data_IF_663424588917
#
_entry.id   IF_663424588917
#
_cell.length_a   1.000
_cell.length_b   1.000
_cell.length_c   1.000
_cell.angle_alpha   90.00
_cell.angle_beta   90.00
_cell.angle_gamma   90.00
#
_symmetry.space_group_name_H-M   'P 1'
#
loop_
_entity.id
_entity.type
_entity.pdbx_description
1 polymer ?
#
# COMPACT_ATOMS: atom_id res chain seq x y z
N UNK A 1 -26.89 7.42 -6.25
CA UNK A 1 -27.26 6.32 -5.04
C UNK A 1 -27.08 5.15 -5.78
N UNK A 2 -27.29 3.69 -5.16
CA UNK A 2 -27.22 2.62 -6.47
C UNK A 2 -28.55 2.14 -6.14
N UNK A 3 -29.10 1.65 -7.53
CA UNK A 3 -30.20 0.88 -7.84
C UNK A 3 -29.64 -0.69 -7.36
N UNK A 4 -31.17 -1.40 -5.99
CA UNK A 4 -31.20 -2.96 -5.78
C UNK A 4 -32.27 -3.05 -6.21
N UNK A 5 -32.46 -4.86 -6.32
CA UNK A 5 -33.12 -5.76 -6.72
C UNK A 5 -34.36 -5.47 -5.70
N UNK A 6 -35.24 -5.84 -5.37
CA UNK A 6 -36.21 -6.04 -4.05
C UNK A 6 -35.90 -7.14 -3.28
N UNK A 7 -34.68 -8.16 -3.75
CA UNK A 7 -34.61 -9.01 -3.25
C UNK A 7 -33.27 -8.56 -2.11
N UNK A 8 -32.41 -8.10 -2.72
CA UNK A 8 -30.99 -7.42 -2.45
C UNK A 8 -32.03 -6.36 -1.39
N UNK A 9 -32.71 -5.62 -1.41
CA UNK A 9 -33.52 -4.40 -0.69
C UNK A 9 -33.82 -5.46 1.09
N UNK A 10 -34.50 -6.46 0.62
CA UNK A 10 -34.62 -7.37 1.82
C UNK A 10 -33.69 -7.66 2.32
N UNK A 11 -32.33 -8.31 1.98
CA UNK A 11 -31.38 -8.68 2.67
C UNK A 11 -30.59 -7.30 3.72
N UNK A 12 -30.82 -5.49 2.85
CA UNK A 12 -30.28 -4.37 3.21
C UNK A 12 -31.00 -4.04 4.27
N UNK A 13 -32.62 -4.26 4.44
CA UNK A 13 -33.00 -3.53 5.02
C UNK A 13 -33.67 -4.79 6.25
N UNK A 14 -33.67 -6.37 6.20
CA UNK A 14 -34.37 -7.23 6.82
C UNK A 14 -36.03 -7.18 6.61
N UNK A 15 -36.08 -6.43 6.09
CA UNK A 15 -37.69 -6.51 5.91
C UNK A 15 -38.16 -7.71 5.05
N UNK A 16 -39.21 -8.32 5.10
CA UNK A 16 -40.29 -9.52 4.12
C UNK A 16 -40.48 -8.70 2.87
N UNK A 17 -40.47 -9.53 1.92
CA UNK A 17 -40.92 -9.65 0.30
C UNK A 17 -42.29 -8.42 0.20
N UNK A 18 -42.98 -9.19 0.91
CA UNK A 18 -44.47 -9.12 1.19
C UNK A 18 -44.44 -7.34 1.56
N UNK A 19 -43.60 -6.77 2.96
CA UNK A 19 -43.60 -5.73 3.35
C UNK A 19 -43.06 -4.77 2.32
N UNK A 20 -41.84 -4.41 1.42
CA UNK A 20 -41.57 -4.25 0.44
C UNK A 20 -42.66 -3.70 -0.66
N UNK A 21 -43.41 -4.61 -0.95
CA UNK A 21 -44.49 -4.37 -1.89
C UNK A 21 -44.97 -3.53 -1.49
N UNK A 22 -45.78 -3.99 -0.27
CA UNK A 22 -46.86 -3.17 0.61
C UNK A 22 -46.62 -2.02 0.60
N UNK A 23 -45.05 -1.53 0.84
CA UNK A 23 -44.76 -0.21 1.28
C UNK A 23 -44.41 0.29 0.10
N UNK A 24 -44.26 -0.20 -1.24
CA UNK A 24 -44.42 0.38 -2.89
C UNK A 24 -45.78 1.03 -2.99
N UNK A 25 -46.91 -0.56 -2.89
CA UNK A 25 -48.48 -0.48 -3.47
C UNK A 25 -49.10 1.13 -2.36
N UNK A 26 -48.13 1.18 -1.78
CA UNK A 26 -48.78 2.76 -0.03
C UNK A 26 -48.19 3.68 -1.01
N UNK A 27 -46.92 3.60 -1.92
CA UNK A 27 -46.39 4.78 -2.25
C UNK A 27 -45.34 5.31 -1.31
N UNK A 28 -44.96 4.59 0.39
CA UNK A 28 -44.21 4.90 0.81
C UNK A 28 -42.44 5.04 0.16
N UNK A 29 -42.57 3.95 -0.46
CA UNK A 29 -40.99 3.42 -1.41
C UNK A 29 -41.28 3.69 -2.53
N UNK A 30 -40.24 4.57 -3.46
CA UNK A 30 -40.02 4.86 -5.02
C UNK A 30 -39.67 3.84 -5.41
N UNK A 31 -40.09 2.96 -6.51
CA UNK A 31 -39.15 1.96 -7.22
C UNK A 31 -39.03 2.50 -8.60
N UNK A 32 -38.44 1.87 -9.54
CA UNK A 32 -38.09 2.00 -10.71
C UNK A 32 -38.58 0.12 -11.30
N UNK A 33 -39.02 0.62 -12.77
CA UNK A 33 -39.29 -1.06 -13.33
C UNK A 33 -38.31 -1.10 -14.34
N UNK A 34 -37.89 -2.33 -14.31
CA UNK A 34 -36.70 -2.71 -15.57
C UNK A 34 -37.29 -3.09 -16.88
N UNK A 35 -36.61 -3.63 -17.68
CA UNK A 35 -37.08 -3.54 -18.74
C UNK A 35 -37.66 -5.44 -18.88
N UNK A 36 -36.94 -5.96 -17.87
CA UNK A 36 -37.86 -7.45 -17.36
C UNK A 36 -39.19 -7.72 -16.64
N UNK A 37 -39.53 -6.27 -15.92
CA UNK A 37 -40.67 -6.19 -14.90
C UNK A 37 -40.22 -6.15 -13.67
N UNK A 38 -39.00 -6.69 -13.12
CA UNK A 38 -38.70 -6.49 -12.40
C UNK A 38 -38.39 -5.32 -11.65
N UNK A 39 -38.56 -5.37 -10.39
CA UNK A 39 -38.57 -3.50 -8.90
C UNK A 39 -37.37 -3.27 -9.07
N UNK A 40 -36.98 -2.30 -8.81
CA UNK A 40 -35.59 -1.88 -8.33
C UNK A 40 -35.90 -0.45 -7.29
N UNK A 41 -35.08 -0.55 -6.43
CA UNK A 41 -35.12 0.70 -5.07
C UNK A 41 -34.17 1.17 -5.20
N UNK A 42 -34.01 2.59 -4.60
CA UNK A 42 -32.66 3.03 -4.92
C UNK A 42 -32.45 2.96 -3.01
N UNK A 43 -30.61 2.82 -2.88
CA UNK A 43 -30.34 2.92 -1.88
C UNK A 43 -30.84 4.10 -0.67
N UNK A 44 -31.12 4.71 -1.27
CA UNK A 44 -31.95 6.36 -0.57
C UNK A 44 -32.93 6.34 -0.08
N UNK A 45 -33.74 5.23 -0.65
CA UNK A 45 -34.89 5.81 -0.31
C UNK A 45 -34.95 4.14 0.70
N UNK A 46 -34.29 3.39 0.27
CA UNK A 46 -34.58 2.13 1.87
C UNK A 46 -33.63 2.81 2.77
N UNK A 47 -32.83 3.92 2.55
CA UNK A 47 -32.46 4.60 4.08
C UNK A 47 -33.73 5.70 4.45
N UNK A 48 -34.13 6.06 3.38
CA UNK A 48 -35.30 7.15 4.26
C UNK A 48 -36.28 6.49 5.16
N UNK A 49 -36.66 5.11 4.28
CA UNK A 49 -38.11 4.55 4.36
C UNK A 49 -37.57 4.21 6.03
N UNK A 50 -36.17 2.78 5.88
CA UNK A 50 -36.20 1.88 7.17
C UNK A 50 -35.04 2.32 7.67
N UNK A 51 -34.18 3.13 7.48
CA UNK A 51 -32.92 3.85 8.41
C UNK A 51 -31.68 3.20 7.73
N UNK A 52 -30.84 3.12 8.70
CA UNK A 52 -29.38 2.14 8.34
C UNK A 52 -29.90 0.96 7.85
N UNK A 53 -28.95 0.69 7.16
CA UNK A 53 -28.83 -0.85 5.58
C UNK A 53 -28.21 -1.33 7.14
N UNK A 54 -28.79 -2.71 7.23
CA UNK A 54 -28.39 -4.32 7.74
C UNK A 54 -26.75 -4.05 6.41
N UNK A 55 -25.56 -3.67 7.27
CA UNK A 55 -24.08 -4.35 6.49
C UNK A 55 -24.48 -6.10 7.25
N UNK A 56 -24.71 -6.62 6.12
CA UNK A 56 -23.99 -8.07 6.12
C UNK A 56 -22.80 -7.70 6.08
N UNK A 57 -22.42 -8.73 7.81
CA UNK A 57 -21.12 -9.18 7.48
C UNK A 57 -20.61 -10.08 6.73
N UNK A 58 -20.40 -9.29 5.52
CA UNK A 58 -19.33 -9.85 4.75
C UNK A 58 -18.06 -10.21 5.66
N UNK A 59 -18.32 -11.57 6.35
CA UNK A 59 -17.14 -11.96 6.62
C UNK A 59 -16.40 -11.91 6.07
N UNK A 60 -15.03 -11.01 6.74
CA UNK A 60 -13.92 -10.21 5.69
C UNK A 60 -13.60 -11.04 4.59
N UNK A 61 -13.80 -10.48 3.62
CA UNK A 61 -12.90 -11.19 2.28
C UNK A 61 -11.54 -11.37 2.64
N UNK A 62 -10.91 -10.74 3.60
CA UNK A 62 -9.62 -10.98 3.81
C UNK A 62 -9.14 -12.24 4.20
N UNK A 63 -10.67 -13.16 5.09
CA UNK A 63 -10.18 -14.18 6.09
C UNK A 63 -9.87 -15.46 5.48
N UNK A 64 -10.05 -15.53 4.09
CA UNK A 64 -10.22 -16.92 3.41
C UNK A 64 -9.33 -16.53 2.30
N UNK A 65 -7.85 -16.29 2.53
CA UNK A 65 -7.12 -16.97 1.98
C UNK A 65 -6.52 -18.39 2.63
N UNK A 66 -6.90 -19.80 2.35
CA UNK A 66 -5.95 -20.51 2.55
C UNK A 66 -4.65 -20.07 3.11
N UNK A 67 -4.48 -19.95 4.29
CA UNK A 67 -2.78 -19.97 4.47
C UNK A 67 -2.84 -21.38 3.91
N UNK A 68 -2.20 -21.41 2.77
CA UNK A 68 -1.68 -22.41 2.79
C UNK A 68 -0.22 -22.74 3.41
N UNK A 69 0.42 -24.04 3.72
CA UNK A 69 1.43 -24.15 4.45
C UNK A 69 2.64 -23.56 3.29
N UNK A 70 2.19 -23.68 1.76
CA UNK A 70 3.38 -23.60 1.14
C UNK A 70 3.49 -22.02 0.62
N UNK A 71 2.39 -20.67 1.34
CA UNK A 71 2.47 -19.48 0.66
C UNK A 71 3.27 -18.91 1.81
N UNK A 72 3.53 -19.26 3.15
CA UNK A 72 4.39 -18.96 3.90
C UNK A 72 5.45 -19.52 4.37
N UNK A 73 5.96 -20.84 3.04
CA UNK A 73 7.04 -21.33 3.39
C UNK A 73 7.98 -20.16 2.11
N UNK A 74 7.28 -20.12 0.69
CA UNK A 74 7.48 -19.28 -0.36
C UNK A 74 8.13 -17.81 0.27
N UNK A 75 6.55 -17.20 0.96
CA UNK A 75 7.40 -16.00 2.01
C UNK A 75 8.41 -15.74 2.54
N UNK A 76 8.88 -17.21 3.63
CA UNK A 76 10.00 -16.93 3.96
C UNK A 76 11.30 -16.94 3.69
N UNK A 77 10.90 -18.17 2.35
CA UNK A 77 12.12 -17.99 1.41
C UNK A 77 12.33 -16.81 0.47
N UNK A 78 11.58 -15.89 0.44
CA UNK A 78 11.64 -14.68 -0.14
C UNK A 78 12.38 -13.63 0.72
N UNK A 79 11.96 -13.79 2.22
CA UNK A 79 12.66 -12.72 2.95
C UNK A 79 13.66 -13.18 3.58
N UNK A 80 14.33 -14.63 3.67
CA UNK A 80 15.87 -14.68 3.73
C UNK A 80 16.63 -14.19 2.39
N UNK A 81 15.94 -14.18 1.52
CA UNK A 81 17.16 -14.05 0.03
C UNK A 81 16.71 -12.66 0.34
N UNK A 82 15.96 -11.90 0.48
CA UNK A 82 15.96 -10.18 0.34
C UNK A 82 16.62 -9.83 1.84
N UNK A 83 17.03 -10.82 2.83
CA UNK A 83 17.99 -10.02 3.83
C UNK A 83 19.50 -10.81 3.47
N UNK A 84 19.29 -11.53 2.17
CA UNK A 84 20.98 -12.18 2.03
C UNK A 84 21.98 -11.27 0.72
N UNK A 85 20.59 -10.75 0.12
CA UNK A 85 21.14 -9.83 -0.72
C UNK A 85 21.28 -8.38 -0.05
N UNK A 86 20.35 -7.72 0.90
CA UNK A 86 20.70 -6.46 1.43
C UNK A 86 22.06 -6.65 2.12
N UNK A 87 22.51 -7.70 2.96
CA UNK A 87 23.80 -8.22 3.68
C UNK A 87 24.62 -7.70 2.60
N UNK A 88 24.85 -8.78 1.35
CA UNK A 88 25.79 -8.27 0.48
C UNK A 88 26.09 -7.00 -0.43
N UNK A 89 24.84 -6.33 -0.59
CA UNK A 89 24.99 -5.05 -1.17
C UNK A 89 25.24 -4.13 0.37
N UNK A 90 25.34 -4.14 1.65
CA UNK A 90 25.93 -3.47 2.21
C UNK A 90 27.33 -3.85 2.55
N UNK A 91 28.00 -4.85 2.39
CA UNK A 91 29.03 -5.29 2.15
C UNK A 91 30.21 -4.78 1.24
N UNK A 92 29.28 -4.86 -0.13
CA UNK A 92 30.07 -4.15 -1.54
C UNK A 92 30.07 -2.53 -1.12
N UNK A 93 28.74 -2.31 -0.68
CA UNK A 93 28.94 -0.45 -0.52
C UNK A 93 30.11 -0.07 0.88
N UNK A 94 30.51 -1.25 1.64
CA UNK A 94 31.41 -0.75 2.96
C UNK A 94 32.93 -0.71 2.14
N UNK A 95 33.53 -1.89 1.27
CA UNK A 95 34.03 -2.14 0.28
C UNK A 95 34.64 -0.63 -0.89
N UNK A 96 33.17 -0.62 -1.45
CA UNK A 96 33.46 0.72 -2.13
C UNK A 96 33.76 1.78 -1.43
N UNK A 97 33.22 2.17 -0.39
CA UNK A 97 33.77 2.96 0.76
C UNK A 97 35.20 2.96 0.71
N UNK A 98 35.59 1.79 1.39
CA UNK A 98 37.38 1.16 1.81
C UNK A 98 38.18 1.58 0.57
N UNK A 99 37.79 1.63 -0.54
CA UNK A 99 38.69 1.85 -1.48
C UNK A 99 38.59 3.34 -2.42
N UNK A 100 37.72 3.84 -2.31
CA UNK A 100 37.17 5.23 -2.24
C UNK A 100 38.16 6.21 -1.27
N UNK A 101 38.25 5.57 0.14
CA UNK A 101 39.21 6.17 1.10
C UNK A 101 40.45 6.08 0.74
N UNK A 102 40.98 4.88 0.33
CA UNK A 102 42.57 4.71 -0.56
C UNK A 102 42.70 5.28 -1.22
N UNK A 103 41.85 5.61 -2.42
CA UNK A 103 41.99 6.78 -3.80
C UNK A 103 42.58 8.08 -3.04
N UNK A 104 41.62 8.24 -2.32
CA UNK A 104 41.52 9.69 -1.30
C UNK A 104 43.55 10.48 -1.78
N UNK A 105 44.38 10.88 -2.58
CA UNK A 105 45.41 11.35 -2.50
C UNK A 105 44.90 12.85 -2.31
N UNK A 106 45.27 13.77 -1.05
CA UNK A 106 44.77 15.00 -0.74
C UNK A 106 45.16 15.86 -1.88
N UNK A 107 44.19 16.76 -2.49
CA UNK A 107 45.17 18.07 -3.29
C UNK A 107 46.12 18.53 -2.37
N UNK A 108 47.04 18.79 -3.08
CA UNK A 108 48.29 19.19 -2.48
C UNK A 108 47.31 20.91 -2.55
N UNK A 109 46.88 21.44 -1.22
CA UNK A 109 46.36 22.48 -1.19
C UNK A 109 47.90 23.43 -1.51
N UNK A 110 47.38 24.31 -2.34
CA UNK A 110 48.45 25.17 -2.76
C UNK A 110 49.05 26.41 -1.84
N UNK A 111 49.60 26.08 -0.90
CA UNK A 111 50.32 27.10 0.32
C UNK A 111 51.12 26.05 0.84
N UNK A 112 52.62 26.07 0.21
CA UNK A 112 53.22 26.32 1.05
C UNK A 112 54.23 26.79 -0.05
N UNK A 113 54.98 27.89 0.38
CA UNK A 113 56.29 28.55 -0.27
C UNK A 113 57.50 27.65 0.01
N UNK A 114 57.51 26.34 -0.94
CA UNK A 114 59.00 25.79 -0.58
C UNK A 114 59.82 26.07 -0.78
N UNK A 115 60.28 26.56 0.38
CA UNK A 115 62.21 27.30 0.34
C UNK A 115 62.69 25.86 -0.20
N UNK A 116 63.29 25.84 -0.98
CA UNK A 116 64.16 24.54 -1.43
C UNK A 116 65.19 24.48 -0.83
N UNK A 117 65.18 22.75 -0.40
CA UNK A 117 65.83 22.58 0.55
C UNK A 117 67.42 23.13 0.32
N UNK A 118 68.08 23.23 -1.00
CA UNK A 118 69.24 22.99 -0.99
C UNK A 118 70.17 24.58 -0.76
N UNK A 119 69.13 25.50 -0.72
CA UNK A 119 69.23 27.25 -0.83
C UNK A 119 69.77 27.22 1.00
N UNK A 120 69.46 26.30 1.37
CA UNK A 120 69.76 26.38 3.19
C UNK A 120 70.90 26.13 3.25
N UNK A 121 71.80 25.78 2.21
CA UNK A 121 73.48 24.72 2.66
C UNK A 121 74.08 26.35 1.81
N UNK A 122 73.73 26.47 0.91
CA UNK A 122 74.18 28.00 0.45
C UNK A 122 75.14 29.43 1.25
N UNK A 123 74.47 29.40 2.17
CA UNK A 123 74.81 30.42 3.80
C UNK A 123 75.81 29.99 4.76
N UNK A 124 76.34 28.89 4.94
CA UNK A 124 77.05 28.49 5.72
C UNK A 124 78.57 28.39 5.15
N UNK A 125 79.03 29.32 4.66
CA UNK A 125 80.59 29.56 4.29
C UNK A 125 81.00 31.19 4.19
N UNK A 126 80.91 31.25 5.36
CA UNK A 126 82.19 32.19 5.65
C UNK A 126 82.47 32.05 7.40
#
# INVERSE_FOLDING_TARGET
MALVTVRQAMKLTGKARSSLYRDMAKGRVSYRSEVDGSRCIDTSELIRVYGELIRDETSSRDTRRPESETGNEVIQELVSEIKMLRDEVAGLRVEMQEMRRLEHKPEPSLSTVSTKWWQRWRRISK
#
